data_IF_536549150343
#
_entry.id   IF_536549150343
#
_cell.length_a   1.000
_cell.length_b   1.000
_cell.length_c   1.000
_cell.angle_alpha   90.00
_cell.angle_beta   90.00
_cell.angle_gamma   90.00
#
_symmetry.space_group_name_H-M   'P 1'
#
loop_
_entity.id
_entity.type
_entity.pdbx_description
1 polymer ?
#
# COMPACT_ATOMS: atom_id res chain seq x y z
N UNK A 1 10.84 -6.49 0.38
CA UNK A 1 9.72 -6.91 0.15
C UNK A 1 10.02 -8.13 1.19
N UNK A 2 11.04 -8.36 1.92
CA UNK A 2 10.67 -9.65 2.75
C UNK A 2 9.82 -9.97 4.22
N UNK A 3 9.70 -7.95 4.48
CA UNK A 3 9.48 -7.68 5.59
C UNK A 3 8.02 -7.76 5.73
N UNK A 4 7.23 -7.36 4.32
CA UNK A 4 5.69 -7.26 4.06
C UNK A 4 5.10 -8.32 4.04
N UNK A 5 5.91 -9.29 3.38
CA UNK A 5 4.99 -10.73 3.45
C UNK A 5 5.54 -11.67 4.25
N UNK A 6 6.15 -11.59 5.20
CA UNK A 6 6.86 -12.50 6.13
C UNK A 6 5.81 -11.81 7.72
N UNK A 7 5.60 -10.94 7.41
CA UNK A 7 5.54 -10.46 9.02
C UNK A 7 4.02 -9.54 8.59
N UNK A 8 3.65 -8.69 7.89
CA UNK A 8 2.72 -7.42 7.95
C UNK A 8 1.40 -8.33 7.04
N UNK A 9 1.73 -8.94 6.27
CA UNK A 9 1.10 -9.40 5.40
C UNK A 9 -0.25 -10.96 6.23
N UNK A 10 0.78 -11.86 6.67
CA UNK A 10 0.41 -13.21 7.05
C UNK A 10 -0.62 -12.56 8.49
N UNK A 11 -0.33 -11.52 9.48
CA UNK A 11 -0.73 -11.38 10.22
C UNK A 11 -2.36 -10.40 9.69
N UNK A 12 -2.42 -9.87 8.81
CA UNK A 12 -3.32 -9.13 8.24
C UNK A 12 -4.86 -9.94 8.19
N UNK A 13 -4.03 -10.98 7.44
CA UNK A 13 -4.73 -12.06 6.21
C UNK A 13 -5.81 -12.48 7.51
N UNK A 14 -4.64 -12.98 8.99
CA UNK A 14 -5.02 -14.01 9.77
C UNK A 14 -6.10 -13.04 10.08
N UNK A 15 -6.38 -11.71 10.66
CA UNK A 15 -7.40 -11.40 11.31
C UNK A 15 -8.76 -11.50 10.20
N UNK A 16 -8.36 -11.25 8.77
CA UNK A 16 -9.60 -11.18 8.05
C UNK A 16 -9.84 -12.18 7.69
N UNK A 17 -8.86 -13.20 6.97
CA UNK A 17 -9.52 -14.77 6.51
C UNK A 17 -9.37 -16.00 7.30
N UNK A 18 -8.81 -15.79 8.60
CA UNK A 18 -8.48 -17.33 8.79
C UNK A 18 -9.70 -17.15 9.95
N UNK A 19 -10.13 -18.76 10.16
CA UNK A 19 -11.41 -18.98 10.79
C UNK A 19 -11.52 -18.65 12.41
N UNK A 20 -10.43 -18.17 12.57
CA UNK A 20 -9.77 -17.71 14.42
C UNK A 20 -9.46 -16.13 14.00
N UNK A 21 -9.82 -15.25 12.75
CA UNK A 21 -9.52 -13.64 12.77
C UNK A 21 -10.68 -13.29 13.69
N UNK A 22 -10.07 -12.04 14.48
CA UNK A 22 -10.84 -11.16 14.77
C UNK A 22 -11.43 -10.53 14.38
N UNK A 23 -11.30 -10.11 13.07
CA UNK A 23 -12.05 -9.17 12.53
C UNK A 23 -13.01 -9.88 11.70
N UNK A 24 -12.96 -11.49 11.10
CA UNK A 24 -14.05 -12.08 10.26
C UNK A 24 -14.97 -12.12 11.66
N UNK A 25 -14.36 -12.67 13.03
CA UNK A 25 -15.48 -13.13 13.55
C UNK A 25 -16.43 -11.57 13.81
N UNK A 26 -16.06 -10.70 14.04
CA UNK A 26 -16.64 -9.28 13.98
C UNK A 26 -17.95 -8.86 12.72
N UNK A 27 -17.79 -9.79 11.61
CA UNK A 27 -18.59 -9.60 10.27
C UNK A 27 -17.72 -8.40 9.76
N UNK A 28 -16.57 -8.45 9.90
CA UNK A 28 -15.45 -7.56 8.49
C UNK A 28 -15.85 -8.59 7.44
N UNK A 29 -15.70 -8.28 6.01
CA UNK A 29 -16.18 -9.03 4.88
C UNK A 29 -15.19 -8.78 3.92
N UNK A 30 -13.99 -9.08 3.10
CA UNK A 30 -13.09 -8.63 2.38
C UNK A 30 -12.88 -9.52 1.70
N UNK A 31 -13.75 -9.90 0.28
CA UNK A 31 -13.90 -10.94 -0.43
C UNK A 31 -12.75 -11.31 -1.15
N UNK A 32 -11.98 -9.97 -1.73
CA UNK A 32 -10.75 -9.84 -2.93
C UNK A 32 -9.61 -9.53 -2.22
N UNK A 33 -9.44 -9.29 -1.39
CA UNK A 33 -8.96 -8.46 -0.42
C UNK A 33 -8.82 -6.97 -0.58
N UNK A 34 -9.75 -6.05 -0.98
CA UNK A 34 -9.84 -4.63 -0.98
C UNK A 34 -8.56 -4.06 0.02
N UNK A 35 -8.84 -4.48 1.23
CA UNK A 35 -8.62 -4.19 2.56
C UNK A 35 -7.05 -5.17 2.95
N UNK A 36 -7.12 -6.41 2.85
CA UNK A 36 -6.12 -7.05 3.36
C UNK A 36 -4.77 -7.33 2.44
N UNK A 37 -5.34 -6.74 1.09
CA UNK A 37 -3.74 -7.06 -0.12
C UNK A 37 -3.97 -5.41 -0.15
N UNK A 38 -4.89 -4.45 -1.00
CA UNK A 38 -4.41 -2.94 -1.55
C UNK A 38 -4.91 -1.88 -0.43
N UNK A 39 -5.29 -2.02 0.65
CA UNK A 39 -4.94 -0.91 1.46
C UNK A 39 -3.69 -1.26 2.22
N UNK A 40 -3.74 -2.19 2.89
CA UNK A 40 -2.55 -3.10 3.56
C UNK A 40 -1.12 -2.48 2.57
N UNK A 41 -1.13 -2.76 1.42
CA UNK A 41 -0.30 -2.51 0.38
C UNK A 41 0.26 -1.04 0.59
N UNK A 42 -1.30 -0.39 -0.02
CA UNK A 42 -1.18 1.42 0.31
C UNK A 42 -0.86 1.77 0.97
N UNK A 43 -1.01 1.84 2.28
CA UNK A 43 -0.60 2.89 3.37
C UNK A 43 0.87 1.90 3.92
N UNK A 44 1.51 0.52 3.43
CA UNK A 44 2.84 0.41 3.43
C UNK A 44 3.54 1.46 2.59
N UNK A 45 3.25 1.62 1.24
CA UNK A 45 3.74 2.71 0.34
C UNK A 45 3.80 3.90 0.87
N UNK A 46 2.65 4.53 1.74
CA UNK A 46 2.43 5.36 1.98
C UNK A 46 3.38 5.83 3.03
N UNK A 47 3.07 4.73 4.13
CA UNK A 47 4.35 5.04 5.23
C UNK A 47 6.04 4.89 4.64
N UNK A 48 6.34 4.42 3.46
CA UNK A 48 7.41 4.08 2.89
C UNK A 48 7.87 5.47 2.48
N UNK A 49 6.80 5.98 1.56
CA UNK A 49 7.11 7.38 0.89
C UNK A 49 7.49 8.25 2.16
N UNK A 50 6.57 8.42 3.20
CA UNK A 50 6.67 9.13 4.26
C UNK A 50 8.23 9.46 4.69
N UNK A 51 8.90 8.57 4.95
CA UNK A 51 10.50 8.36 5.59
C UNK A 51 11.29 8.42 4.14
N UNK A 52 10.82 8.37 3.18
CA UNK A 52 12.26 8.53 1.67
C UNK A 52 11.96 9.88 1.65
N UNK A 53 10.83 10.65 1.60
CA UNK A 53 10.38 11.50 0.89
C UNK A 53 10.15 11.73 -0.59
N UNK A 54 10.06 12.68 -0.96
CA UNK A 54 9.62 13.10 -2.42
C UNK A 54 10.79 12.84 -3.45
N UNK A 55 10.77 12.83 -5.07
CA UNK A 55 11.74 12.53 -5.27
C UNK A 55 12.26 13.93 -5.75
N UNK A 56 13.48 14.31 -6.43
CA UNK A 56 14.30 15.30 -6.51
C UNK A 56 13.62 15.89 -7.80
N UNK A 57 13.02 17.16 -7.46
CA UNK A 57 12.68 18.14 -8.80
C UNK A 57 11.51 17.68 -8.91
N UNK A 58 10.14 17.19 -7.62
CA UNK A 58 8.85 17.00 -7.75
C UNK A 58 8.31 18.31 -7.23
N UNK A 59 8.55 18.81 -6.84
CA UNK A 59 8.23 20.45 -6.41
C UNK A 59 9.51 21.31 -6.68
N UNK A 60 8.39 22.55 -7.21
CA UNK A 60 9.13 23.10 -7.71
C UNK A 60 9.57 24.67 -5.91
N UNK A 61 10.39 25.96 -6.11
CA UNK A 61 10.67 26.38 -5.01
C UNK A 61 9.79 27.14 -4.21
N UNK A 62 8.09 27.07 -4.78
CA UNK A 62 6.65 27.36 -4.33
C UNK A 62 5.97 26.25 -3.50
N UNK A 63 6.83 25.17 -3.47
CA UNK A 63 5.90 23.63 -3.09
C UNK A 63 5.19 23.29 -4.48
N UNK A 64 5.04 23.35 -5.88
CA UNK A 64 3.85 22.84 -6.67
C UNK A 64 4.46 21.86 -7.08
N UNK A 65 3.71 20.51 -7.07
CA UNK A 65 3.98 19.95 -7.90
C UNK A 65 4.81 19.60 -9.36
N UNK A 66 5.73 19.40 -10.32
CA UNK A 66 6.03 19.22 -11.09
C UNK A 66 5.73 17.56 -11.40
N UNK A 67 5.56 17.90 -12.96
CA UNK A 67 5.42 16.64 -13.78
C UNK A 67 6.03 16.32 -14.15
N UNK A 68 6.50 14.46 -13.05
CA UNK A 68 7.78 13.65 -13.88
C UNK A 68 7.21 12.55 -14.73
N UNK A 69 7.35 12.65 -16.18
CA UNK A 69 6.62 11.42 -17.03
C UNK A 69 6.85 9.95 -16.88
N UNK A 70 6.15 9.10 -17.07
CA UNK A 70 6.32 7.52 -17.17
C UNK A 70 7.30 7.29 -17.91
N UNK A 71 8.09 6.78 -17.87
CA UNK A 71 8.94 6.11 -18.84
C UNK A 71 9.09 5.34 -19.77
N UNK A 72 8.06 4.64 -20.06
CA UNK A 72 6.76 4.35 -20.53
C UNK A 72 5.47 4.77 -20.88
N UNK A 73 4.97 4.95 -22.21
CA UNK A 73 3.47 4.96 -22.28
C UNK A 73 2.52 3.54 -22.14
N UNK A 74 3.29 2.66 -23.05
CA UNK A 74 2.76 1.15 -23.39
C UNK A 74 2.82 0.24 -22.10
N UNK A 75 3.77 0.14 -21.48
CA UNK A 75 3.50 0.22 -19.54
C UNK A 75 2.70 1.10 -18.69
N UNK A 76 2.38 2.03 -19.37
CA UNK A 76 1.31 3.35 -18.86
C UNK A 76 0.07 3.19 -18.98
N UNK A 77 -0.85 2.59 -19.87
CA UNK A 77 -1.72 2.79 -20.73
C UNK A 77 -2.05 1.32 -20.26
#
# INVERSE_FOLDING_TARGET
MPFICGIIYPIVTHWVWSGQGWLGDLGFIDFAGSGVVHMVGGFAALAGIKVVGPRLGKYDENGNPLNISGSSIVAGA
#
